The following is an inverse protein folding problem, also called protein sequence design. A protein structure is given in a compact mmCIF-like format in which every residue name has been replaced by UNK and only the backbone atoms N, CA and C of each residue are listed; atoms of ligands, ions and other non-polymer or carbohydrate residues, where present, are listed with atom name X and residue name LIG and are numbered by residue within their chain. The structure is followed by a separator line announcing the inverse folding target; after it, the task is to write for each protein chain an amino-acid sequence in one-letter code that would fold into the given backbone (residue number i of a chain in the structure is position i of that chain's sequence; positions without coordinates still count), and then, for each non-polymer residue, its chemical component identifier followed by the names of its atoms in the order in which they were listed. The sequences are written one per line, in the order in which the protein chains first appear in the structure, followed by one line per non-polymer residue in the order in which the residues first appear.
data_IF_819170657146
#
_entry.id   IF_819170657146
#
_cell.length_a   1.000
_cell.length_b   1.000
_cell.length_c   1.000
_cell.angle_alpha   90.00
_cell.angle_beta   90.00
_cell.angle_gamma   90.00
#
_symmetry.space_group_name_H-M   'P 1'
#
loop_
_entity.id
_entity.type
_entity.pdbx_description
1 polymer ?
#
# COMPACT_ATOMS: atom_id res chain seq x y z
N UNK A 1 22.94 3.95 4.39
CA UNK A 1 22.46 4.75 2.90
C UNK A 1 21.01 4.72 2.78
N UNK A 2 20.69 5.62 2.67
CA UNK A 2 18.99 5.97 2.48
C UNK A 2 18.70 5.06 1.61
N UNK A 3 17.70 4.38 1.52
CA UNK A 3 16.94 3.49 0.49
C UNK A 3 16.26 4.51 -0.12
N UNK A 4 16.01 4.41 -1.58
CA UNK A 4 15.24 5.29 -2.01
C UNK A 4 13.83 4.69 -2.73
N UNK A 5 12.90 5.26 -2.50
CA UNK A 5 11.67 4.74 -2.64
C UNK A 5 11.50 4.57 -3.78
N UNK A 6 10.59 4.38 -4.69
CA UNK A 6 10.09 4.69 -6.03
C UNK A 6 8.90 3.90 -6.21
N UNK A 7 7.79 4.63 -7.03
CA UNK A 7 7.04 4.28 -7.32
C UNK A 7 6.47 3.84 -8.76
N UNK A 8 6.38 2.63 -9.24
CA UNK A 8 6.25 1.38 -10.45
C UNK A 8 4.75 1.90 -11.20
N UNK A 9 4.18 2.71 -12.16
CA UNK A 9 2.91 2.16 -12.75
C UNK A 9 3.40 1.08 -13.65
N UNK A 10 2.01 0.32 -13.81
CA UNK A 10 1.75 -0.72 -14.39
C UNK A 10 2.24 -2.14 -14.50
N UNK A 11 3.22 -1.91 -13.15
CA UNK A 11 4.35 -2.75 -12.45
C UNK A 11 3.89 -4.36 -12.76
N UNK A 12 5.25 -5.22 -13.29
CA UNK A 12 4.53 -6.62 -13.78
C UNK A 12 5.44 -7.31 -12.65
N UNK A 13 4.11 -8.04 -12.43
CA UNK A 13 4.33 -9.20 -11.06
C UNK A 13 4.35 -10.01 -11.57
N UNK A 14 5.34 -10.71 -11.04
CA UNK A 14 6.34 -12.52 -11.71
C UNK A 14 6.32 -12.72 -10.91
N UNK A 15 5.40 -14.26 -10.32
CA UNK A 15 5.25 -15.36 -9.82
C UNK A 15 4.80 -16.76 -10.25
N UNK A 16 5.27 -17.54 -9.05
CA UNK A 16 4.99 -18.93 -9.70
C UNK A 16 3.47 -19.32 -9.70
N UNK A 17 2.66 -18.33 -9.55
CA UNK A 17 1.15 -18.67 -10.17
C UNK A 17 0.58 -17.78 -10.70
N UNK A 18 0.89 -16.39 -10.98
CA UNK A 18 0.25 -14.58 -11.77
C UNK A 18 1.00 -14.22 -12.13
N UNK A 19 0.74 -13.83 -12.99
CA UNK A 19 1.47 -13.05 -14.47
C UNK A 19 -0.08 -12.08 -14.58
N UNK A 20 0.86 -10.69 -14.38
CA UNK A 20 -0.34 -9.51 -13.70
C UNK A 20 0.52 -8.23 -14.02
N UNK A 21 -0.36 -7.32 -14.39
CA UNK A 21 0.34 -5.72 -13.82
C UNK A 21 -0.50 -5.20 -12.68
N UNK A 22 -0.33 -4.98 -12.10
CA UNK A 22 -0.49 -3.99 -10.84
C UNK A 22 -0.82 -2.40 -11.44
N UNK A 23 -1.77 -2.13 -11.03
CA UNK A 23 -1.78 -0.27 -12.03
C UNK A 23 -0.80 0.43 -11.08
N UNK A 24 0.01 0.54 -9.67
CA UNK A 24 0.28 0.92 -9.31
C UNK A 24 1.72 -0.17 -8.15
N UNK A 25 2.44 0.19 -8.31
CA UNK A 25 3.67 -0.52 -7.17
C UNK A 25 4.03 0.50 -6.68
N UNK A 26 4.82 0.22 -5.00
CA UNK A 26 5.62 0.73 -4.29
C UNK A 26 7.14 -0.14 -4.31
N UNK A 27 7.90 0.06 -4.24
CA UNK A 27 9.35 -0.48 -3.72
C UNK A 27 10.34 0.57 -3.04
N UNK A 28 10.94 0.17 -2.33
CA UNK A 28 12.32 0.06 -1.71
C UNK A 28 13.53 -0.55 -1.75
N UNK A 29 14.30 0.39 -2.85
CA UNK A 29 15.43 0.02 -3.56
C UNK A 29 15.04 -1.56 -4.30
N UNK A 30 15.19 -3.06 -3.94
CA UNK A 30 14.81 -4.45 -5.25
C UNK A 30 13.05 -4.63 -4.38
N UNK A 31 12.68 -4.19 -3.40
CA UNK A 31 11.69 -5.10 -2.74
C UNK A 31 10.33 -4.44 -2.72
N UNK A 32 9.43 -4.87 -3.45
CA UNK A 32 8.09 -4.29 -3.27
C UNK A 32 7.52 -4.24 -1.99
N UNK A 33 7.03 -2.91 -1.47
CA UNK A 33 6.24 -2.45 -0.47
C UNK A 33 5.10 -2.53 -0.61
N UNK A 34 4.24 -2.45 -1.26
CA UNK A 34 2.76 -2.16 -1.77
C UNK A 34 2.57 -2.50 -3.34
N UNK A 35 1.25 -2.94 -3.23
CA UNK A 35 0.99 -3.35 -4.54
C UNK A 35 -0.51 -2.65 -4.43
N UNK A 36 -0.68 -1.67 -5.38
CA UNK A 36 -2.21 -1.15 -5.61
C UNK A 36 -2.71 -2.18 -7.11
N UNK A 37 -4.37 -2.12 -6.99
CA UNK A 37 -5.09 -2.13 -8.08
C UNK A 37 -6.52 -1.47 -7.87
N UNK A 38 -6.53 -0.41 -9.02
CA UNK A 38 -7.62 0.01 -9.57
C UNK A 38 -8.60 -0.81 -10.03
N UNK A 39 -9.92 -0.73 -9.96
CA UNK A 39 -10.96 -1.52 -10.05
C UNK A 39 -12.32 -0.49 -10.19
N UNK A 40 -12.31 0.05 -11.31
CA UNK A 40 -14.03 0.98 -11.64
C UNK A 40 -15.26 0.21 -10.94
N UNK A 41 -15.09 -1.28 -11.26
CA UNK A 41 -16.45 -2.41 -11.41
C UNK A 41 -15.83 -3.66 -10.85
N UNK A 42 -16.60 -4.44 -9.41
CA UNK A 42 -16.25 -5.47 -9.89
C UNK A 42 -15.06 -5.71 -8.60
N UNK A 43 -15.06 -4.74 -7.61
CA UNK A 43 -13.96 -4.80 -6.33
C UNK A 43 -13.50 -5.77 -6.00
N UNK A 44 -14.32 -6.82 -5.79
CA UNK A 44 -13.94 -8.31 -5.05
C UNK A 44 -12.33 -8.70 -6.09
N UNK A 45 -13.03 -8.63 -7.19
CA UNK A 45 -11.81 -9.11 -8.97
C UNK A 45 -10.74 -8.44 -8.02
N UNK A 46 -10.32 -6.97 -7.58
CA UNK A 46 -9.29 -6.53 -7.28
C UNK A 46 -8.75 -6.60 -6.35
N UNK A 47 -9.77 -7.11 -4.92
CA UNK A 47 -8.97 -7.63 -3.73
C UNK A 47 -8.63 -9.36 -4.11
N UNK A 48 -9.24 -10.11 -4.92
CA UNK A 48 -8.29 -11.38 -5.20
C UNK A 48 -7.06 -11.37 -6.06
N UNK A 49 -7.37 -10.16 -7.05
CA UNK A 49 -5.90 -10.01 -7.77
C UNK A 49 -4.90 -9.49 -6.83
N UNK A 50 -4.90 -8.08 -6.37
CA UNK A 50 -4.47 -7.82 -5.55
C UNK A 50 -3.72 -8.95 -4.10
N UNK A 51 -4.24 -9.83 -3.64
CA UNK A 51 -3.95 -10.74 -2.49
C UNK A 51 -3.09 -11.80 -3.53
N UNK A 52 -3.38 -12.09 -4.22
CA UNK A 52 -2.78 -13.22 -5.78
C UNK A 52 -1.05 -12.25 -5.46
N UNK A 53 -1.18 -11.31 -5.60
CA UNK A 53 0.01 -10.45 -6.46
C UNK A 53 0.55 -10.44 -5.31
N UNK A 54 0.09 -10.37 -4.03
CA UNK A 54 1.10 -9.79 -3.02
C UNK A 54 1.42 -11.48 -2.28
N UNK A 55 0.82 -12.15 -2.41
CA UNK A 55 1.48 -13.68 -1.99
C UNK A 55 2.62 -14.04 -2.66
N UNK A 56 2.78 -13.58 -4.03
CA UNK A 56 3.89 -13.96 -5.19
C UNK A 56 5.20 -12.80 -4.54
N UNK A 57 4.85 -11.79 -4.54
CA UNK A 57 5.74 -10.75 -4.10
C UNK A 57 6.37 -11.01 -3.00
N UNK A 58 5.78 -11.40 -2.01
CA UNK A 58 6.37 -11.54 -0.55
C UNK A 58 7.01 -12.37 -0.54
N UNK A 59 6.90 -13.98 -1.43
CA UNK A 59 7.96 -14.73 -1.90
C UNK A 59 9.22 -14.79 -2.28
N UNK A 60 8.68 -13.63 -3.64
CA UNK A 60 9.65 -13.12 -4.36
C UNK A 60 10.67 -12.45 -3.18
N UNK A 61 10.03 -11.38 -2.81
CA UNK A 61 11.02 -10.11 -1.65
C UNK A 61 12.11 -11.05 -0.69
N UNK A 62 10.79 -12.71 0.25
CA UNK A 62 11.83 -13.61 0.67
C UNK A 62 13.13 -14.36 0.15
N UNK A 63 12.63 -14.24 -1.42
CA UNK A 63 13.58 -15.01 -1.80
C UNK A 63 14.81 -14.09 -2.02
N UNK A 64 15.01 -12.59 -2.61
CA UNK A 64 15.88 -12.07 -2.52
C UNK A 64 16.51 -11.29 -0.93
N UNK A 65 15.67 -11.68 -0.16
CA UNK A 65 16.11 -10.59 1.36
C UNK A 65 17.34 -11.99 2.35
N UNK A 66 16.81 -13.57 1.76
CA UNK A 66 18.01 -14.70 1.86
C UNK A 66 19.37 -14.37 1.49
N UNK A 67 19.45 -12.90 0.51
CA UNK A 67 20.74 -12.56 0.28
C UNK A 67 21.37 -11.34 0.53
N UNK A 68 20.69 -10.78 1.91
CA UNK A 68 20.49 -9.39 2.47
C UNK A 68 20.08 -9.24 3.69
N UNK A 69 20.08 -8.34 4.30
CA UNK A 69 19.64 -8.38 5.67
C UNK A 69 18.43 -6.73 6.09
N UNK A 70 17.79 -7.58 5.54
CA UNK A 70 16.09 -6.25 5.62
C UNK A 70 15.17 -7.16 6.30
N UNK A 71 14.72 -6.53 6.89
CA UNK A 71 13.70 -7.41 7.89
C UNK A 71 12.23 -7.36 8.15
N UNK A 72 11.36 -6.87 7.13
CA UNK A 72 10.41 -6.67 6.98
C UNK A 72 10.01 -7.77 5.97
N UNK A 73 8.73 -8.56 7.19
CA UNK A 73 7.98 -9.72 6.51
C UNK A 73 6.39 -9.97 6.49
N UNK A 74 6.78 -8.32 6.20
CA UNK A 74 5.05 -7.87 5.43
C UNK A 74 4.98 -7.21 4.02
N UNK A 75 3.66 -6.84 3.75
CA UNK A 75 3.68 -6.21 2.35
C UNK A 75 2.04 -5.34 2.68
N UNK A 76 2.16 -4.22 2.05
CA UNK A 76 0.90 -3.65 2.29
C UNK A 76 -0.12 -3.55 0.63
N UNK A 77 -1.52 -3.82 0.49
CA UNK A 77 -2.43 -3.69 -0.40
C UNK A 77 -3.11 -2.75 -0.65
N UNK A 78 -3.27 -2.07 -1.56
CA UNK A 78 -4.36 -1.42 -1.93
C UNK A 78 -5.48 -1.73 -3.29
N UNK A 79 -6.98 -1.68 -2.92
CA UNK A 79 -7.58 -1.70 -3.45
C UNK A 79 -8.52 -0.46 -3.54
N UNK A 80 -9.07 0.49 -4.96
CA UNK A 80 -9.75 1.30 -4.96
C UNK A 80 -10.16 1.23 -6.04
N UNK A 81 -11.65 1.93 -5.74
CA UNK A 81 -12.67 2.21 -7.64
C UNK A 81 -12.10 3.96 -7.51
N UNK A 82 -11.03 4.44 -7.22
CA UNK A 82 -10.65 5.89 -7.20
C UNK A 82 -11.51 6.48 -5.72
N UNK A 83 -12.91 5.96 -5.79
CA UNK A 83 -14.21 6.45 -4.46
C UNK A 83 -13.70 5.72 -3.13
N UNK A 84 -13.58 4.53 -2.80
CA UNK A 84 -13.67 3.55 -2.43
C UNK A 84 -11.92 3.17 -1.94
N UNK A 85 -11.83 3.20 -0.91
CA UNK A 85 -10.26 2.74 -0.64
C UNK A 85 -10.15 1.72 0.62
N UNK A 86 -9.27 0.31 -0.02
CA UNK A 86 -9.15 -0.74 0.98
C UNK A 86 -7.60 -0.93 0.87
N UNK A 87 -7.17 -1.15 2.46
CA UNK A 87 -6.25 -0.89 2.81
C UNK A 87 -5.75 -2.26 3.01
N UNK A 88 -4.45 -3.20 2.94
CA UNK A 88 -4.38 -4.50 3.47
C UNK A 88 -3.08 -4.77 3.83
N UNK A 89 -3.41 -5.65 4.67
CA UNK A 89 -1.71 -5.77 5.11
C UNK A 89 -1.37 -7.66 4.85
N UNK A 90 -0.12 -7.81 4.43
CA UNK A 90 -0.09 -9.17 4.12
C UNK A 90 1.03 -9.89 4.64
N UNK A 91 1.32 -10.29 5.61
CA UNK A 91 2.24 -11.04 6.60
C UNK A 91 2.20 -12.44 6.32
N UNK A 92 3.21 -13.35 6.40
CA UNK A 92 2.99 -14.49 6.42
C UNK A 92 2.05 -16.11 5.83
N UNK A 93 1.32 -15.35 5.18
CA UNK A 93 -0.04 -16.25 4.58
C UNK A 93 -1.16 -15.50 5.36
N UNK A 94 -1.22 -14.60 5.66
CA UNK A 94 -2.08 -14.00 6.63
C UNK A 94 -2.67 -12.79 6.21
N UNK A 95 -3.85 -12.23 5.76
CA UNK A 95 -4.29 -10.89 4.87
C UNK A 95 -5.03 -10.27 6.61
N UNK A 96 -4.78 -9.27 6.39
CA UNK A 96 -5.68 -8.50 7.34
C UNK A 96 -6.04 -7.35 6.55
N UNK A 97 -7.27 -7.04 7.21
CA UNK A 97 -7.75 -5.85 6.22
C UNK A 97 -7.84 -4.87 7.86
N UNK A 98 -7.03 -3.59 7.26
CA UNK A 98 -7.43 -2.41 8.13
C UNK A 98 -9.13 -1.91 8.27
N UNK A 99 -9.68 -2.24 9.36
CA UNK A 99 -11.36 -1.51 9.09
C UNK A 99 -11.41 -0.65 9.90
N UNK A 100 -10.26 0.35 9.70
CA UNK A 100 -10.61 1.62 10.47
C UNK A 100 -10.17 2.59 8.83
N UNK A 101 -10.22 1.86 8.12
CA UNK A 101 -9.09 2.42 7.10
C UNK A 101 -10.14 1.87 5.48
N UNK A 102 -11.23 1.92 5.88
CA UNK A 102 -12.26 1.63 4.63
C UNK A 102 -13.03 2.85 4.87
N UNK A 103 -12.70 4.23 4.20
CA UNK A 103 -13.71 5.12 3.32
C UNK A 103 -14.16 4.74 2.44
N UNK A 104 -15.35 4.90 2.39
CA UNK A 104 -16.24 4.75 1.04
C UNK A 104 -17.20 6.50 0.59
N UNK A 105 -17.17 6.58 -0.59
CA UNK A 105 -17.17 7.81 -1.26
C UNK A 105 -18.24 7.52 -2.07
N UNK A 106 -19.61 8.06 -1.90
CA UNK A 106 -21.07 8.14 -2.30
C UNK A 106 -20.39 9.94 -3.53
N UNK A 107 -20.52 10.06 -4.47
CA UNK A 107 -20.74 10.77 -5.23
C UNK A 107 -22.02 10.26 -5.68
N UNK A 108 -22.60 11.48 -5.19
CA UNK A 108 -24.36 11.78 -5.99
C UNK A 108 -23.89 12.96 -7.23
N UNK A 109 -25.22 12.71 -8.41
CA UNK A 109 -24.82 13.59 -9.33
C UNK A 109 -24.84 15.35 -8.98
N UNK A 110 -25.50 15.29 -7.60
CA UNK A 110 -25.29 16.46 -7.11
C UNK A 110 -23.55 16.88 -6.19
N UNK A 111 -22.42 16.00 -6.25
CA UNK A 111 -21.48 16.59 -5.83
C UNK A 111 -20.64 17.43 -6.94
N UNK A 112 -21.16 18.25 -8.17
CA UNK A 112 -20.59 19.53 -8.56
C UNK A 112 -21.92 20.51 -7.68
N UNK A 113 -22.82 20.59 -6.45
CA UNK A 113 -22.86 21.56 -6.44
C UNK A 113 -22.34 21.96 -5.32
N UNK A 114 -21.80 23.25 -4.83
CA UNK A 114 -20.93 24.10 -4.15
C UNK A 114 -21.21 23.92 -2.73
N UNK A 115 -20.59 23.14 -2.06
CA UNK A 115 -20.88 22.98 -0.43
C UNK A 115 -20.13 21.57 -0.08
N UNK A 116 -19.59 20.64 -0.99
CA UNK A 116 -18.99 19.28 -0.87
C UNK A 116 -17.50 19.53 -0.61
N UNK A 117 -16.74 20.59 -1.17
CA UNK A 117 -15.51 20.71 -1.51
C UNK A 117 -14.32 20.15 -0.30
N UNK A 118 -15.03 20.53 0.95
CA UNK A 118 -14.19 20.59 1.82
C UNK A 118 -14.63 18.95 2.85
N UNK A 119 -15.44 18.15 2.49
CA UNK A 119 -15.83 16.66 2.91
C UNK A 119 -14.59 16.44 1.95
N UNK A 120 -14.49 16.60 0.72
CA UNK A 120 -13.41 15.85 -0.41
C UNK A 120 -11.79 15.96 -0.79
N UNK A 121 -11.74 17.58 0.18
CA UNK A 121 -10.62 17.93 0.53
C UNK A 121 -9.71 17.02 2.05
N UNK A 122 -10.80 16.91 2.85
CA UNK A 122 -10.55 15.95 4.51
C UNK A 122 -10.34 15.04 3.96
N UNK A 123 -11.18 14.00 2.79
CA UNK A 123 -11.05 12.74 2.87
C UNK A 123 -9.22 12.68 1.82
N UNK A 124 -9.24 13.24 1.12
CA UNK A 124 -7.45 13.44 0.58
C UNK A 124 -6.76 13.54 1.12
N UNK A 125 -6.70 14.51 2.30
CA UNK A 125 -6.01 14.31 3.47
C UNK A 125 -5.79 13.10 4.00
N UNK A 126 -6.85 12.46 4.55
CA UNK A 126 -6.71 11.33 5.16
C UNK A 126 -6.37 10.43 4.48
N UNK A 127 -6.49 9.61 2.86
CA UNK A 127 -6.13 8.96 2.23
C UNK A 127 -4.91 9.25 1.96
N UNK A 128 -3.96 10.50 2.02
CA UNK A 128 -2.85 11.12 1.42
C UNK A 128 -1.97 10.49 2.86
N UNK A 129 -2.67 11.03 3.86
CA UNK A 129 -1.80 10.58 5.38
C UNK A 129 -1.93 9.40 5.46
N UNK A 130 -2.65 8.41 5.34
CA UNK A 130 -2.82 6.88 5.40
C UNK A 130 -1.39 6.40 4.45
N UNK A 131 -1.41 6.66 3.07
CA UNK A 131 -0.10 6.33 2.31
C UNK A 131 1.40 7.00 2.72
N UNK A 132 1.67 8.00 3.12
CA UNK A 132 2.23 8.60 3.50
C UNK A 132 2.78 7.69 4.78
N UNK A 133 1.70 7.65 6.03
CA UNK A 133 2.42 6.44 7.21
C UNK A 133 2.56 5.20 7.01
N UNK A 134 1.95 4.67 5.66
CA UNK A 134 2.86 3.13 5.16
C UNK A 134 3.69 3.36 4.95
N UNK A 135 4.03 4.76 4.20
CA UNK A 135 5.72 4.75 3.66
C UNK A 135 6.62 5.04 4.84
N UNK A 136 6.47 5.92 5.86
CA UNK A 136 6.86 6.24 7.18
C UNK A 136 7.58 4.97 7.59
N UNK A 137 6.26 4.29 8.23
CA UNK A 137 7.16 2.63 8.24
C UNK A 137 7.81 2.34 7.86
N UNK A 138 7.73 1.68 6.60
CA UNK A 138 8.96 1.06 5.72
C UNK A 138 10.29 2.40 5.29
N UNK A 139 10.21 3.07 5.94
CA UNK A 139 11.66 3.92 5.93
C UNK A 139 12.17 4.56 7.24
N UNK A 140 11.63 4.42 8.63
CA UNK A 140 11.90 4.95 9.91
C UNK A 140 12.41 3.81 10.14
N UNK A 141 13.08 3.29 10.46
CA UNK A 141 14.13 2.69 11.53
C UNK A 141 15.67 3.32 11.93
N UNK A 142 15.76 3.80 12.58
CA UNK A 142 17.02 4.79 12.91
C UNK A 142 16.57 6.17 13.30
N UNK A 143 15.95 6.49 14.31
CA UNK A 143 16.79 7.57 15.12
C UNK A 143 15.86 8.17 16.35
N UNK A 144 15.70 6.77 16.90
CA UNK A 144 15.08 7.65 18.85
C UNK A 144 16.41 7.16 19.43
N UNK A 145 17.83 7.84 19.81
CA UNK A 145 18.53 8.02 20.82
C UNK A 145 17.71 8.94 21.57
N UNK A 146 17.00 8.73 22.72
CA UNK A 146 16.63 9.32 23.66
C UNK A 146 18.03 9.53 24.48
N UNK A 147 18.62 10.52 24.30
CA UNK A 147 19.23 11.62 25.37
C UNK A 147 18.73 11.50 26.37
N UNK A 148 18.38 10.58 27.53
CA UNK A 148 18.56 10.83 28.97
C UNK A 148 19.44 10.58 29.24
N UNK A 149 20.94 11.59 29.56
CA UNK A 149 22.20 11.58 30.17
C UNK A 149 22.44 13.04 30.61
N UNK A 150 22.30 13.38 31.36
CA UNK A 150 23.04 14.54 31.49
C UNK A 150 22.93 16.12 31.93
N UNK A 151 22.30 16.76 32.47
CA UNK A 151 21.84 18.48 32.99
C UNK A 151 21.32 18.83 34.13
#
# INVERSE_FOLDING_TARGET
MNKKLSMCPQYGIVGEGSKGRADYAIKKAKDLICITEHKQHKVPIGFTQNIKQLKNAYETNKRKRKRGNDDFDYLYGIVTTGWDWHFLLYTSGVISKDSKLAHTIEFTDDALKEGLEKEYQTLYKDVLSIIVGLLMDRTCVEDVQIEKGLG
#
